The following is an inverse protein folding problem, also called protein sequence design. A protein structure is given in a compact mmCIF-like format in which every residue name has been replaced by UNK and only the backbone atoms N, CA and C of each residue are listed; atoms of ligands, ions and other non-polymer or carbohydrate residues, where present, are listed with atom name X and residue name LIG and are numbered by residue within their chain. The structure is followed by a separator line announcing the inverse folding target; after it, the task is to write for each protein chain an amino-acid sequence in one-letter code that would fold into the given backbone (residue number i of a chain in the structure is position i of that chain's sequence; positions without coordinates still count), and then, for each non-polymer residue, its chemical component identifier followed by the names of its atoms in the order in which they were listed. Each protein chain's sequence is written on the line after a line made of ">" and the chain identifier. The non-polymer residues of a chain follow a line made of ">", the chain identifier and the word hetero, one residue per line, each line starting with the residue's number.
data_IF_564177769956
#
_entry.id   IF_564177769956
#
_cell.length_a   1.000
_cell.length_b   1.000
_cell.length_c   1.000
_cell.angle_alpha   90.00
_cell.angle_beta   90.00
_cell.angle_gamma   90.00
#
_symmetry.space_group_name_H-M   'P 1'
#
loop_
_entity.id
_entity.type
_entity.pdbx_description
1 polymer ?
#
# COMPACT_ATOMS: atom_id res chain seq x y z
N UNK A 1 -11.08 1.99 3.08
CA UNK A 1 -9.86 1.41 3.18
C UNK A 1 -8.96 1.18 2.39
N UNK A 2 -9.17 0.43 1.40
CA UNK A 2 -8.32 0.13 0.24
C UNK A 2 -7.78 1.53 -0.48
N UNK A 3 -8.59 2.14 -0.77
CA UNK A 3 -8.23 3.72 -1.91
C UNK A 3 -7.62 4.48 -0.43
N UNK A 4 -7.50 4.35 0.44
CA UNK A 4 -6.79 5.07 1.11
C UNK A 4 -5.38 4.26 1.85
N UNK A 5 -5.08 3.51 1.69
CA UNK A 5 -3.97 2.19 1.37
C UNK A 5 -3.11 2.81 0.56
N UNK A 6 -3.68 2.83 -0.43
CA UNK A 6 -2.95 2.77 -1.89
C UNK A 6 -2.44 4.50 -1.58
N UNK A 7 -3.11 5.79 -1.62
CA UNK A 7 -3.04 6.78 -1.28
C UNK A 7 -2.09 6.89 -0.29
N UNK A 8 -1.66 6.42 1.10
CA UNK A 8 -1.20 6.55 1.94
C UNK A 8 0.97 5.88 1.50
N UNK A 9 0.39 4.66 0.68
CA UNK A 9 1.64 4.20 0.29
C UNK A 9 2.30 4.71 -0.76
N UNK A 10 1.55 5.94 -1.45
CA UNK A 10 2.30 6.99 -2.68
C UNK A 10 2.60 8.13 -2.14
N UNK A 11 1.40 8.54 -1.10
CA UNK A 11 1.58 9.82 -0.63
C UNK A 11 3.41 9.72 0.69
N UNK A 12 3.59 8.64 1.39
CA UNK A 12 3.98 8.43 2.56
C UNK A 12 5.10 7.17 2.29
N UNK A 13 6.61 6.94 3.00
CA UNK A 13 6.70 5.71 3.34
C UNK A 13 6.80 5.11 4.64
N UNK A 14 6.03 5.27 5.06
CA UNK A 14 5.23 4.44 6.61
C UNK A 14 5.46 3.04 5.74
N UNK A 15 5.98 2.49 7.05
CA UNK A 15 6.07 1.27 7.51
C UNK A 15 4.18 0.20 6.82
N UNK A 16 4.11 -0.95 6.42
CA UNK A 16 2.77 -1.35 6.19
C UNK A 16 2.16 -1.54 6.93
N UNK A 17 2.45 -1.88 8.45
CA UNK A 17 1.47 -1.98 9.43
C UNK A 17 0.76 -0.96 9.66
N UNK A 18 1.33 0.13 9.40
CA UNK A 18 1.26 1.70 10.00
C UNK A 18 0.29 2.22 9.02
N UNK A 19 0.36 1.94 7.99
CA UNK A 19 -0.34 2.18 6.68
C UNK A 19 -1.67 1.42 6.51
N UNK A 20 -1.26 -0.12 7.20
CA UNK A 20 -2.88 -0.78 7.37
C UNK A 20 -3.48 0.10 8.21
N UNK A 21 -3.17 0.05 9.59
CA UNK A 21 -3.70 0.80 10.77
C UNK A 21 -4.66 2.01 10.33
N UNK A 22 -3.33 3.33 9.51
CA UNK A 22 -4.25 4.61 9.12
C UNK A 22 -5.08 4.36 7.92
N UNK A 23 -5.47 3.20 7.32
CA UNK A 23 -6.71 2.96 6.17
C UNK A 23 -7.47 2.37 6.82
N UNK A 24 -7.87 1.90 8.02
CA UNK A 24 -9.13 1.17 8.61
C UNK A 24 -8.64 -0.46 8.55
N UNK A 25 -7.92 -0.85 8.30
CA UNK A 25 -7.28 -2.45 8.22
C UNK A 25 -6.79 -2.57 9.69
N UNK A 26 -7.35 -3.48 10.61
CA UNK A 26 -7.10 -4.51 11.16
C UNK A 26 -5.67 -4.94 11.41
N UNK A 27 -5.02 -5.14 10.30
CA UNK A 27 -3.63 -5.68 10.05
C UNK A 27 -2.86 -5.85 8.73
N UNK A 28 -1.65 -5.67 8.96
CA UNK A 28 -0.92 -5.67 7.46
C UNK A 28 -1.29 -6.94 7.04
N UNK A 29 -1.69 -8.00 7.29
CA UNK A 29 -2.20 -9.55 6.46
C UNK A 29 -3.36 -9.03 5.84
N UNK A 30 -4.73 -8.39 6.40
CA UNK A 30 -5.63 -7.91 5.74
C UNK A 30 -5.79 -6.90 4.84
N UNK A 31 -5.00 -6.46 5.21
CA UNK A 31 -4.39 -5.22 4.04
C UNK A 31 -3.35 -5.77 2.63
N UNK A 32 -2.28 -6.91 2.93
CA UNK A 32 -2.05 -7.44 1.97
C UNK A 32 -3.00 -8.37 1.15
N UNK A 33 -3.93 -9.20 1.87
CA UNK A 33 -4.97 -9.96 0.92
C UNK A 33 -6.09 -9.16 -0.07
N UNK A 34 -6.80 -8.13 0.45
CA UNK A 34 -7.27 -7.31 -0.12
C UNK A 34 -6.53 -6.76 -1.20
N UNK A 35 -4.96 -5.99 -1.37
CA UNK A 35 -4.13 -5.89 -2.56
C UNK A 35 -3.85 -7.05 -3.25
N UNK A 36 -3.93 -8.70 -2.97
CA UNK A 36 -3.88 -9.57 -3.54
C UNK A 36 -5.05 -9.74 -4.77
N UNK A 37 -6.04 -9.27 -4.07
CA UNK A 37 -7.14 -10.04 -4.43
C UNK A 37 -7.84 -9.06 -5.39
N UNK A 38 -7.23 -8.10 -4.90
CA UNK A 38 -7.69 -6.55 -6.11
C UNK A 38 -6.85 -5.85 -7.28
N UNK A 39 -5.60 -6.56 -7.22
CA UNK A 39 -4.73 -6.32 -8.36
C UNK A 39 -3.59 -7.07 -8.60
N UNK A 40 -3.75 -8.33 -7.86
CA UNK A 40 -2.96 -9.63 -7.94
C UNK A 40 -1.47 -9.26 -7.92
N UNK A 41 -0.94 -8.39 -6.81
CA UNK A 41 0.35 -7.39 -6.43
C UNK A 41 0.10 -7.66 -4.67
N UNK A 42 1.48 -7.54 -4.06
CA UNK A 42 1.33 -6.65 -2.55
C UNK A 42 1.54 -5.37 -2.53
N UNK A 43 1.16 -5.01 -1.42
CA UNK A 43 0.83 -3.79 -0.79
C UNK A 43 2.38 -3.16 -1.02
N UNK A 44 3.64 -4.18 -0.87
CA UNK A 44 5.26 -3.86 -1.39
C UNK A 44 5.61 -3.90 -2.42
N UNK A 45 4.91 -4.55 -3.64
CA UNK A 45 5.29 -4.15 -5.22
C UNK A 45 4.40 -2.83 -5.72
N UNK A 46 3.43 -3.02 -4.91
CA UNK A 46 2.92 -1.63 -5.42
C UNK A 46 3.48 -0.51 -4.85
N UNK A 47 3.68 -0.27 -3.76
CA UNK A 47 4.49 1.08 -3.40
C UNK A 47 6.34 0.94 -4.19
N UNK A 48 6.93 -0.43 -4.12
CA UNK A 48 8.32 -0.19 -4.98
C UNK A 48 7.84 0.01 -6.52
N UNK A 49 6.66 -0.31 -7.28
CA UNK A 49 6.85 0.42 -8.61
C UNK A 49 5.81 1.37 -8.53
N UNK A 50 5.66 2.55 -7.84
CA UNK A 50 5.06 4.03 -7.95
C UNK A 50 6.59 4.62 -7.35
N UNK A 51 7.00 3.79 -6.01
CA UNK A 51 8.85 4.60 -5.83
C UNK A 51 9.61 4.88 -6.91
N UNK A 52 9.23 3.90 -7.69
CA UNK A 52 10.20 3.50 -8.93
C UNK A 52 10.07 4.78 -10.07
N UNK A 53 8.78 4.88 -10.47
CA UNK A 53 8.12 5.74 -11.13
C UNK A 53 8.49 7.50 -10.83
N UNK A 54 8.25 7.42 -9.52
CA UNK A 54 8.57 8.98 -8.36
C UNK A 54 9.99 9.51 -9.00
N UNK A 55 11.13 8.77 -9.72
CA UNK A 55 12.60 9.15 -9.73
C UNK A 55 13.01 9.39 -10.89
N UNK A 56 11.42 9.63 -12.23
CA UNK A 56 12.11 10.57 -13.71
C UNK A 56 11.16 11.59 -13.53
N UNK A 57 11.91 12.62 -13.41
CA UNK A 57 11.32 13.73 -13.43
C UNK A 57 12.30 15.16 -12.58
#
# INVERSE_FOLDING_TARGET
>A
MFDLARHLLEASNLTLKKVALNSGFDTAEQMRGAFQQRLGITPSQYRENFSTNSTAG
#
